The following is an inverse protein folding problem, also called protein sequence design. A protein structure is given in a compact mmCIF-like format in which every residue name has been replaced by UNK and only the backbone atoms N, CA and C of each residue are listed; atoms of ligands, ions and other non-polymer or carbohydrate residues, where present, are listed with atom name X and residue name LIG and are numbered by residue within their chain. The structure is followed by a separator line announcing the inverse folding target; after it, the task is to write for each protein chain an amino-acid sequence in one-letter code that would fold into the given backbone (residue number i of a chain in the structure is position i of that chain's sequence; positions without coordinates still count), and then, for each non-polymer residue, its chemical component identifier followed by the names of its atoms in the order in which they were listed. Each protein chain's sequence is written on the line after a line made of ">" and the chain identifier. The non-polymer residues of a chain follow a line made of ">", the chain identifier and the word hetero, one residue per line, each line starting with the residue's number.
data_IF_404982647612
#
_entry.id   IF_404982647612
#
_cell.length_a   1.000
_cell.length_b   1.000
_cell.length_c   1.000
_cell.angle_alpha   90.00
_cell.angle_beta   90.00
_cell.angle_gamma   90.00
#
_symmetry.space_group_name_H-M   'P 1'
#
loop_
_entity.id
_entity.type
_entity.pdbx_description
1 polymer ?
#
# COMPACT_ATOMS: atom_id res chain seq x y z
N UNK A 1 -10.82 -5.16 -19.53
CA UNK A 1 -10.20 -4.66 -18.01
C UNK A 1 -8.48 -4.53 -18.74
N UNK A 2 -7.56 -3.69 -18.67
CA UNK A 2 -6.19 -3.17 -19.22
C UNK A 2 -5.84 -3.27 -18.27
N UNK A 3 -4.07 -3.30 -18.05
CA UNK A 3 -3.48 -3.60 -17.03
C UNK A 3 -1.84 -3.17 -18.22
N UNK A 4 -1.24 -2.10 -17.33
CA UNK A 4 -0.06 -1.48 -18.00
C UNK A 4 1.02 -1.74 -16.67
N UNK A 5 1.95 -2.42 -17.04
CA UNK A 5 2.95 -2.37 -15.65
C UNK A 5 3.77 -1.21 -16.42
N UNK A 6 4.62 -0.68 -15.58
CA UNK A 6 5.63 -0.33 -15.62
C UNK A 6 6.63 -0.25 -14.45
N UNK A 7 7.67 -0.91 -13.98
CA UNK A 7 8.16 -1.65 -13.16
C UNK A 7 7.50 -1.55 -11.78
N UNK A 8 7.46 -0.52 -10.76
CA UNK A 8 7.06 -0.37 -9.88
C UNK A 8 5.23 0.45 -9.81
N UNK A 9 5.48 0.91 -10.84
CA UNK A 9 3.48 1.48 -10.69
C UNK A 9 2.83 0.81 -11.79
N UNK A 10 1.66 0.60 -11.77
CA UNK A 10 0.75 -0.04 -12.39
C UNK A 10 -0.16 0.63 -13.13
N UNK A 11 -0.57 0.78 -14.40
CA UNK A 11 -2.26 1.58 -14.72
C UNK A 11 -2.91 0.39 -14.54
N UNK A 12 -3.98 1.03 -14.44
CA UNK A 12 -5.27 0.00 -14.13
C UNK A 12 -6.44 0.92 -15.07
N UNK A 13 -7.18 0.05 -15.72
CA UNK A 13 -8.20 0.62 -16.33
C UNK A 13 -9.36 -0.88 -16.59
N UNK A 14 -10.26 0.00 -15.44
CA UNK A 14 -11.50 -1.30 -15.07
C UNK A 14 -12.99 -0.74 -15.06
N UNK A 15 -14.22 -1.08 -14.80
CA UNK A 15 -15.14 -0.46 -14.90
C UNK A 15 -15.87 -0.43 -13.73
N UNK A 16 -15.07 -1.66 -12.62
CA UNK A 16 -15.64 -2.11 -11.33
C UNK A 16 -13.95 -2.34 -10.63
N UNK A 17 -13.75 -1.41 -9.38
CA UNK A 17 -12.73 -1.83 -8.66
C UNK A 17 -12.93 -2.06 -7.23
N UNK A 18 -12.37 -3.06 -6.13
CA UNK A 18 -12.56 -2.72 -4.93
C UNK A 18 -11.08 -2.21 -4.27
N UNK A 19 -10.90 -1.42 -3.39
CA UNK A 19 -9.69 -0.96 -2.76
C UNK A 19 -9.83 -1.43 -1.57
N UNK A 20 -8.52 -2.39 -0.83
CA UNK A 20 -8.76 -2.75 0.14
C UNK A 20 -7.58 -2.24 1.04
N UNK A 21 -7.78 -1.86 2.26
CA UNK A 21 -6.80 -0.95 3.45
C UNK A 21 -5.92 -1.63 3.76
N UNK A 22 -5.93 -1.56 4.93
CA UNK A 22 -4.65 -2.40 6.01
C UNK A 22 -5.31 -3.48 6.39
N UNK A 23 -4.80 -4.66 6.80
CA UNK A 23 -5.44 -6.09 7.03
C UNK A 23 -4.46 -6.39 7.84
N UNK A 24 -3.42 -6.08 8.07
CA UNK A 24 -2.42 -6.35 9.86
C UNK A 24 -2.99 -8.08 10.32
N UNK A 25 -3.31 -8.95 9.37
CA UNK A 25 -2.93 -9.97 9.94
C UNK A 25 -4.00 -10.83 10.31
N UNK A 26 -5.40 -9.61 10.64
CA UNK A 26 -7.02 -10.19 10.32
C UNK A 26 -7.67 -10.65 9.28
N UNK A 27 -7.13 -12.28 9.41
CA UNK A 27 -7.71 -12.76 8.17
C UNK A 27 -9.17 -13.08 7.98
N UNK A 28 -10.19 -12.58 8.77
CA UNK A 28 -11.48 -12.54 9.38
C UNK A 28 -12.46 -11.70 8.34
N UNK A 29 -11.68 -10.33 8.14
CA UNK A 29 -11.27 -9.35 7.24
C UNK A 29 -11.12 -9.85 5.71
N UNK A 30 -9.83 -11.15 5.54
CA UNK A 30 -9.12 -11.13 4.41
C UNK A 30 -10.00 -12.08 3.65
N UNK A 31 -10.84 -12.71 4.27
CA UNK A 31 -11.84 -14.13 3.94
C UNK A 31 -12.93 -13.64 3.28
N UNK A 32 -13.55 -12.00 4.03
CA UNK A 32 -14.44 -11.60 3.44
C UNK A 32 -14.37 -10.78 2.06
N UNK A 33 -12.79 -10.01 2.07
CA UNK A 33 -12.88 -9.98 0.17
C UNK A 33 -12.00 -10.93 -0.53
N UNK A 34 -11.86 -12.24 -0.30
CA UNK A 34 -11.72 -13.34 -1.17
C UNK A 34 -12.98 -13.50 -1.60
N UNK A 35 -14.31 -13.05 -1.13
CA UNK A 35 -15.60 -13.85 -2.04
C UNK A 35 -15.87 -12.18 -3.22
N UNK A 36 -15.14 -11.39 -3.30
CA UNK A 36 -14.96 -10.48 -4.02
C UNK A 36 -14.08 -10.39 -5.46
N UNK A 37 -13.20 -11.67 -4.88
CA UNK A 37 -12.29 -11.57 -6.13
C UNK A 37 -12.78 -12.38 -7.55
N UNK A 38 -13.95 -11.96 -7.58
CA UNK A 38 -14.12 -12.66 -9.36
C UNK A 38 -14.14 -11.98 -10.44
N UNK A 39 -14.68 -12.62 -11.65
CA UNK A 39 -14.21 -11.74 -12.98
C UNK A 39 -14.60 -10.13 -12.97
N UNK A 40 -15.22 -9.84 -12.29
CA UNK A 40 -16.35 -9.04 -12.43
C UNK A 40 -15.75 -7.28 -11.77
N UNK A 41 -14.80 -7.79 -10.74
CA UNK A 41 -13.85 -7.08 -9.88
C UNK A 41 -12.73 -7.37 -10.68
N UNK A 42 -11.95 -5.90 -10.40
CA UNK A 42 -10.29 -5.61 -9.71
C UNK A 42 -10.63 -5.40 -8.33
N UNK A 43 -9.59 -5.88 -7.86
CA UNK A 43 -9.10 -5.95 -6.05
C UNK A 43 -7.61 -5.40 -6.14
N UNK A 44 -7.62 -4.47 -5.61
CA UNK A 44 -6.17 -3.46 -5.18
C UNK A 44 -6.52 -3.85 -3.98
N UNK A 45 -5.31 -4.03 -3.61
CA UNK A 45 -4.76 -4.60 -1.72
C UNK A 45 -3.73 -3.34 -1.80
N UNK A 46 -3.73 -2.28 -0.66
CA UNK A 46 -2.91 -0.67 -0.58
C UNK A 46 -1.73 -1.22 0.53
N UNK A 47 -1.41 -2.23 0.73
CA UNK A 47 -0.44 -2.94 1.36
C UNK A 47 -1.05 -3.41 3.07
N UNK A 48 0.43 -3.31 4.43
CA UNK A 48 0.25 -3.73 5.44
C UNK A 48 -1.17 -4.92 5.88
N UNK A 49 -0.13 -6.16 5.10
CA UNK A 49 -0.88 -7.85 5.29
C UNK A 49 -0.56 -8.22 6.28
N UNK A 50 0.24 -7.82 7.09
CA UNK A 50 0.89 -8.93 8.38
C UNK A 50 1.33 -7.98 9.67
N UNK A 51 1.79 -8.00 10.67
CA UNK A 51 2.10 -7.77 12.04
C UNK A 51 0.50 -7.39 12.58
N UNK A 52 0.92 -7.15 13.79
CA UNK A 52 -0.45 -6.94 14.62
C UNK A 52 -1.34 -7.79 15.23
N UNK A 53 -1.76 -8.47 14.06
CA UNK A 53 -2.73 -9.75 13.81
C UNK A 53 -1.96 -11.04 13.80
N UNK A 54 -2.62 -12.17 13.96
CA UNK A 54 -2.64 -13.28 14.43
C UNK A 54 -1.55 -14.23 12.69
N UNK A 55 -2.51 -13.77 11.77
CA UNK A 55 -2.46 -14.53 10.61
C UNK A 55 -1.84 -13.88 8.92
N UNK A 56 -0.45 -12.90 9.81
CA UNK A 56 0.01 -12.02 8.62
C UNK A 56 0.54 -13.16 7.61
N UNK A 57 1.45 -14.57 8.12
CA UNK A 57 1.66 -15.37 7.09
C UNK A 57 1.04 -16.33 6.23
N UNK A 58 -0.38 -16.53 6.04
CA UNK A 58 -1.31 -16.80 5.55
C UNK A 58 -2.30 -16.06 4.79
N UNK A 59 -2.16 -14.54 5.03
CA UNK A 59 -2.71 -13.83 4.62
C UNK A 59 -1.28 -13.25 2.69
N UNK A 60 -0.45 -12.87 3.41
CA UNK A 60 1.14 -13.00 2.66
C UNK A 60 1.05 -14.19 1.60
N UNK A 61 0.98 -15.30 1.79
CA UNK A 61 0.94 -16.32 1.36
C UNK A 61 -0.13 -16.83 -0.22
N UNK A 62 -1.17 -16.21 0.66
CA UNK A 62 -2.37 -16.00 0.17
C UNK A 62 -2.81 -15.05 -1.25
N UNK A 63 -2.28 -14.13 -0.55
CA UNK A 63 -2.19 -12.97 -1.56
C UNK A 63 -1.19 -13.06 -2.63
N UNK A 64 0.21 -13.46 -2.40
CA UNK A 64 0.80 -13.60 -3.22
C UNK A 64 0.64 -14.85 -4.60
N UNK A 65 -0.61 -15.62 -4.05
CA UNK A 65 -1.03 -16.66 -5.16
C UNK A 65 -1.83 -15.79 -6.06
N UNK A 66 -3.05 -14.74 -4.84
CA UNK A 66 -4.12 -14.28 -5.81
C UNK A 66 -3.64 -13.53 -6.83
N UNK A 67 -2.33 -12.49 -6.75
CA UNK A 67 -1.38 -11.52 -7.29
C UNK A 67 -1.67 -12.64 -9.14
N UNK A 68 -1.38 -13.85 -8.85
CA UNK A 68 -1.08 -14.59 -10.02
C UNK A 68 -2.50 -14.15 -10.89
N UNK A 69 -3.59 -13.98 -10.50
CA UNK A 69 -4.79 -13.93 -11.22
C UNK A 69 -4.77 -12.59 -12.02
N UNK A 70 -4.77 -12.67 -13.21
CA UNK A 70 -5.29 -11.09 -13.77
C UNK A 70 -5.84 -9.70 -12.91
N UNK A 71 -6.94 -10.19 -12.55
CA UNK A 71 -7.57 -9.80 -11.56
C UNK A 71 -7.65 -8.52 -10.46
N UNK A 72 -5.77 -9.03 -9.63
CA UNK A 72 -5.93 -8.63 -8.36
C UNK A 72 -4.80 -8.10 -8.17
N UNK A 73 -4.05 -6.70 -7.84
CA UNK A 73 -2.96 -5.83 -7.70
C UNK A 73 -2.85 -5.83 -6.27
N UNK A 74 -1.63 -5.85 -5.55
CA UNK A 74 -1.19 -6.40 -4.31
C UNK A 74 -0.13 -4.53 -4.35
N UNK A 75 -0.04 -3.77 -3.70
CA UNK A 75 1.12 -2.77 -3.42
C UNK A 75 1.70 -3.01 -2.44
N UNK A 76 2.71 -2.33 -2.01
CA UNK A 76 3.87 -2.53 -1.02
C UNK A 76 3.13 -1.45 -0.05
N UNK A 77 3.07 -2.00 1.48
CA UNK A 77 2.62 -1.01 2.48
C UNK A 77 4.06 -0.65 3.33
N UNK A 78 3.96 0.15 4.41
CA UNK A 78 5.42 0.22 5.34
C UNK A 78 5.87 -0.81 6.05
N UNK A 79 4.70 -1.89 6.23
CA UNK A 79 5.06 -3.27 7.00
C UNK A 79 6.01 -4.29 6.36
N UNK A 80 5.66 -4.26 4.92
CA UNK A 80 6.35 -4.91 3.41
C UNK A 80 7.74 -4.32 3.21
N UNK A 81 8.47 -3.15 3.89
CA UNK A 81 9.95 -2.36 4.03
C UNK A 81 10.45 -3.39 4.98
N UNK A 82 11.84 -4.14 4.02
CA UNK A 82 12.82 -4.82 4.46
C UNK A 82 13.77 -4.76 3.28
N UNK A 83 15.21 -5.07 4.05
CA UNK A 83 16.50 -5.18 3.91
C UNK A 83 16.87 -6.41 2.46
N UNK A 84 17.92 -6.58 1.92
CA UNK A 84 18.14 -7.35 1.52
C UNK A 84 18.30 -8.83 2.19
N UNK A 85 18.67 -8.36 3.25
CA UNK A 85 19.02 -9.43 4.27
C UNK A 85 17.76 -10.04 5.26
N UNK A 86 16.62 -9.31 5.06
CA UNK A 86 15.21 -9.83 5.84
C UNK A 86 15.38 -9.00 7.15
N UNK A 87 16.12 -8.08 7.22
CA UNK A 87 15.67 -7.10 8.17
C UNK A 87 14.79 -6.08 8.47
N UNK A 88 13.77 -5.67 9.06
CA UNK A 88 12.66 -4.75 8.85
C UNK A 88 13.37 -3.19 9.10
N UNK A 89 12.69 -2.29 8.15
CA UNK A 89 13.36 -1.36 8.26
C UNK A 89 12.38 -0.37 9.12
N UNK A 90 11.08 -1.37 9.97
CA UNK A 90 10.23 -0.84 10.52
C UNK A 90 9.93 -1.14 12.08
N UNK A 91 9.37 -0.39 12.95
CA UNK A 91 9.04 -1.44 14.05
C UNK A 91 7.78 -0.82 14.81
N UNK A 92 7.11 -1.54 15.51
CA UNK A 92 7.37 -2.88 15.75
C UNK A 92 7.24 -3.81 14.49
N UNK A 93 7.56 -5.15 14.79
CA UNK A 93 7.42 -6.09 13.79
C UNK A 93 7.25 -7.26 14.13
N UNK A 94 6.09 -7.95 14.28
CA UNK A 94 5.71 -9.10 15.10
C UNK A 94 6.16 -10.48 13.85
N UNK A 95 5.96 -10.34 12.50
CA UNK A 95 6.00 -11.33 10.85
C UNK A 95 7.23 -12.05 11.58
N UNK A 96 8.30 -11.45 11.76
CA UNK A 96 9.75 -12.42 12.00
C UNK A 96 9.36 -13.42 13.11
N UNK A 97 8.93 -13.03 14.34
CA UNK A 97 8.17 -14.32 15.05
C UNK A 97 6.97 -15.08 15.00
N UNK A 98 6.15 -14.31 13.91
CA UNK A 98 5.04 -15.23 13.33
C UNK A 98 5.85 -16.48 12.70
N UNK A 99 6.74 -16.27 11.68
CA UNK A 99 7.22 -17.16 10.70
C UNK A 99 8.01 -17.75 11.47
N UNK A 100 8.70 -17.58 12.45
CA UNK A 100 9.97 -18.57 13.50
C UNK A 100 9.08 -19.61 14.41
N UNK A 101 7.82 -19.26 14.74
CA UNK A 101 6.91 -20.43 15.16
C UNK A 101 6.15 -21.34 14.13
N UNK A 102 6.17 -20.64 12.95
CA UNK A 102 4.93 -21.31 11.88
C UNK A 102 5.72 -21.76 10.92
N UNK A 103 6.52 -21.27 10.40
CA UNK A 103 7.47 -21.99 9.56
C UNK A 103 9.22 -22.27 9.80
N UNK A 104 9.46 -22.17 11.08
CA UNK A 104 10.59 -22.54 11.69
C UNK A 104 11.50 -21.89 11.58
N UNK A 105 11.78 -21.11 10.44
CA UNK A 105 12.80 -20.09 10.42
C UNK A 105 12.25 -19.34 9.74
N UNK A 106 12.75 -17.71 10.67
CA UNK A 106 12.77 -16.60 9.67
C UNK A 106 13.61 -16.30 8.27
N UNK A 107 14.86 -16.51 8.59
CA UNK A 107 15.76 -16.71 7.71
C UNK A 107 15.45 -17.28 6.31
N UNK A 108 14.82 -18.50 6.43
CA UNK A 108 14.61 -19.87 5.54
C UNK A 108 13.02 -18.98 4.44
N UNK A 109 12.14 -18.90 5.44
CA UNK A 109 10.91 -18.11 5.00
C UNK A 109 11.12 -16.74 4.16
N UNK A 110 12.21 -16.07 4.77
CA UNK A 110 12.48 -14.98 4.16
C UNK A 110 12.90 -14.84 2.64
N UNK A 111 14.22 -15.70 2.45
CA UNK A 111 14.98 -15.73 1.15
C UNK A 111 13.76 -16.97 0.29
N UNK A 112 12.92 -17.88 0.50
CA UNK A 112 12.31 -18.90 -0.24
C UNK A 112 11.07 -18.14 -0.55
N UNK A 113 10.49 -17.61 0.06
CA UNK A 113 9.23 -17.01 -0.18
C UNK A 113 9.24 -15.51 -0.20
N UNK A 114 9.48 -15.05 0.86
CA UNK A 114 8.49 -13.56 1.36
C UNK A 114 9.04 -12.37 0.82
N UNK A 115 10.64 -12.64 -0.17
CA UNK A 115 11.43 -11.99 -0.84
C UNK A 115 10.65 -11.63 -2.10
N UNK A 116 10.34 -13.30 -2.91
CA UNK A 116 9.50 -13.02 -4.08
C UNK A 116 8.32 -12.25 -4.25
N UNK A 117 7.55 -12.31 -2.57
CA UNK A 117 6.55 -11.68 -2.95
C UNK A 117 6.53 -9.76 -2.35
N UNK A 118 7.72 -9.65 -1.92
CA UNK A 118 7.96 -8.10 -1.79
C UNK A 118 8.44 -7.45 -2.90
N UNK A 119 9.29 -8.49 -3.84
CA UNK A 119 9.61 -8.46 -5.24
C UNK A 119 8.44 -7.89 -6.15
N UNK A 120 7.29 -8.60 -6.09
CA UNK A 120 6.45 -8.82 -6.19
C UNK A 120 4.94 -7.79 -6.38
N UNK A 121 5.47 -6.50 -5.09
CA UNK A 121 4.23 -5.61 -5.15
C UNK A 121 4.82 -4.05 -5.97
N UNK A 122 3.91 -3.68 -6.12
CA UNK A 122 3.85 -2.73 -6.82
C UNK A 122 4.28 -1.40 -5.58
N UNK A 123 4.77 0.25 -5.65
CA UNK A 123 4.56 0.95 -5.03
C UNK A 123 3.20 1.49 -5.23
N UNK A 124 2.72 1.85 -6.30
CA UNK A 124 1.91 2.61 -6.57
C UNK A 124 0.66 1.92 -8.04
N UNK A 125 -0.44 2.28 -7.69
CA UNK A 125 -1.16 2.02 -8.97
C UNK A 125 -2.16 3.29 -9.36
N UNK A 126 -2.40 3.70 -10.61
CA UNK A 126 -3.12 4.98 -10.93
C UNK A 126 -4.82 4.06 -11.97
N UNK A 127 -5.51 4.07 -11.10
CA UNK A 127 -6.98 3.37 -11.62
C UNK A 127 -7.64 4.62 -12.41
N UNK A 128 -8.06 3.92 -13.41
CA UNK A 128 -9.12 5.05 -14.56
C UNK A 128 -8.08 6.07 -15.28
N UNK A 129 -6.81 6.53 -15.15
CA UNK A 129 -6.37 7.77 -15.08
C UNK A 129 -6.03 8.61 -13.75
N UNK A 130 -7.62 8.56 -13.31
CA UNK A 130 -8.19 9.55 -12.28
C UNK A 130 -7.56 9.17 -10.83
N UNK A 131 -7.50 8.19 -10.29
CA UNK A 131 -7.01 7.58 -8.95
C UNK A 131 -5.98 7.47 -8.98
N UNK A 132 -4.76 7.83 -7.87
CA UNK A 132 -3.55 7.37 -7.44
C UNK A 132 -4.26 7.05 -6.12
N UNK A 133 -3.31 5.31 -6.06
CA UNK A 133 -3.54 4.34 -5.39
C UNK A 133 -2.24 3.90 -4.01
N UNK A 134 -2.22 4.12 -3.41
CA UNK A 134 -0.46 4.37 -2.77
C UNK A 134 -0.71 3.66 -1.21
N UNK A 135 -0.23 3.36 -0.56
CA UNK A 135 -0.13 3.00 0.79
C UNK A 135 -0.37 4.15 1.97
N UNK A 136 0.73 4.97 2.44
CA UNK A 136 0.95 5.90 2.69
C UNK A 136 0.48 7.18 2.04
N UNK A 137 1.66 7.94 1.64
CA UNK A 137 1.32 9.00 1.41
C UNK A 137 2.07 9.67 -0.02
N UNK A 138 1.98 11.27 -0.14
CA UNK A 138 3.10 11.60 -1.12
C UNK A 138 3.94 12.48 -0.84
N UNK A 139 4.80 12.58 -1.39
CA UNK A 139 5.59 14.01 -1.41
C UNK A 139 6.09 15.29 -2.17
N UNK A 140 6.40 16.52 -2.11
CA UNK A 140 7.07 17.01 -3.01
C UNK A 140 8.27 16.41 -3.86
N UNK A 141 9.03 15.68 -3.47
CA UNK A 141 9.84 14.98 -4.68
C UNK A 141 9.16 14.55 -6.03
N UNK A 142 8.04 14.14 -5.27
CA UNK A 142 7.29 13.23 -7.14
C UNK A 142 7.16 14.48 -7.84
N UNK A 143 8.00 14.55 -9.14
CA UNK A 143 7.50 15.14 -10.38
C UNK A 143 7.13 14.82 -11.25
N UNK A 144 6.58 13.18 -11.26
CA UNK A 144 5.86 12.86 -12.45
C UNK A 144 5.43 11.35 -12.26
N UNK A 145 5.05 10.83 -13.16
CA UNK A 145 4.54 9.29 -12.96
C UNK A 145 5.97 8.36 -12.83
N UNK A 146 6.69 8.99 -13.39
CA UNK A 146 8.40 8.48 -13.78
C UNK A 146 8.65 7.75 -12.17
N UNK A 147 8.34 8.66 -11.10
CA UNK A 147 9.27 8.91 -9.73
C UNK A 147 8.36 7.75 -9.36
N UNK A 148 7.26 7.43 -9.58
CA UNK A 148 6.55 6.08 -8.65
C UNK A 148 7.00 4.48 -9.59
N UNK A 149 7.15 4.89 -11.09
CA UNK A 149 7.25 3.27 -11.32
C UNK A 149 9.17 3.24 -11.09
N UNK A 150 10.30 4.19 -10.68
CA UNK A 150 11.34 4.24 -10.93
C UNK A 150 11.76 4.98 -9.39
N UNK A 151 11.27 4.55 -8.18
CA UNK A 151 11.19 5.52 -7.12
C UNK A 151 12.84 5.38 -6.51
N UNK A 152 13.33 6.63 -6.07
CA UNK A 152 14.05 6.79 -5.38
C UNK A 152 14.25 6.17 -4.18
N UNK A 153 14.77 5.91 -2.96
CA UNK A 153 14.66 5.19 -1.57
C UNK A 153 14.12 6.39 -1.01
N UNK A 154 13.81 7.57 -1.49
CA UNK A 154 13.40 8.83 -0.43
C UNK A 154 12.07 8.88 -0.68
N UNK A 155 11.51 8.70 -1.94
CA UNK A 155 10.25 8.72 -2.28
C UNK A 155 9.73 7.70 -2.28
N UNK A 156 10.38 6.07 -2.11
CA UNK A 156 9.60 4.87 -1.79
C UNK A 156 9.06 4.99 -0.05
N UNK A 157 10.12 5.78 0.58
CA UNK A 157 9.95 6.11 1.69
C UNK A 157 8.85 7.14 2.34
N UNK A 158 8.67 8.16 1.26
CA UNK A 158 7.66 8.93 1.46
C UNK A 158 6.13 8.38 1.23
N UNK A 159 5.97 7.21 0.26
CA UNK A 159 4.91 6.69 -0.27
C UNK A 159 4.33 5.72 1.00
N UNK A 160 5.14 5.17 1.26
CA UNK A 160 4.52 3.99 2.22
C UNK A 160 4.69 4.65 3.74
N UNK A 161 5.09 5.91 4.04
CA UNK A 161 5.19 6.56 5.07
C UNK A 161 4.14 8.14 5.55
N UNK A 162 4.52 8.97 4.33
CA UNK A 162 3.91 10.12 4.42
C UNK A 162 2.16 10.20 4.71
N UNK A 163 1.78 10.82 5.80
CA UNK A 163 0.40 11.35 6.33
C UNK A 163 0.19 13.18 5.83
N UNK A 164 -1.11 12.84 5.62
CA UNK A 164 -1.57 13.70 5.23
C UNK A 164 -1.73 14.70 6.48
N UNK A 165 -1.92 16.14 6.52
CA UNK A 165 -2.42 16.73 7.86
C UNK A 165 -3.29 18.56 7.54
N UNK A 166 -4.09 19.05 8.24
CA UNK A 166 -4.61 20.21 8.05
C UNK A 166 -4.16 21.17 7.77
N UNK A 167 -3.49 21.32 6.96
CA UNK A 167 -2.36 22.83 6.43
C UNK A 167 -1.52 22.45 5.04
N UNK A 168 -0.90 23.58 5.02
CA UNK A 168 0.28 23.89 3.56
C UNK A 168 1.69 23.66 4.09
N UNK A 169 2.25 23.20 3.17
CA UNK A 169 3.63 22.73 2.86
C UNK A 169 3.93 21.37 3.42
N UNK A 170 4.94 21.14 3.43
CA UNK A 170 5.72 19.33 3.89
C UNK A 170 6.54 19.41 5.20
N UNK A 171 5.85 18.80 6.00
CA UNK A 171 7.25 18.68 7.27
C UNK A 171 7.65 17.63 7.70
N UNK A 172 8.68 16.94 8.53
CA UNK A 172 9.23 15.78 8.85
C UNK A 172 7.87 14.97 9.53
N UNK A 173 7.65 13.62 9.96
CA UNK A 173 6.45 13.17 9.90
C UNK A 173 7.32 13.11 11.31
N UNK A 174 6.01 12.95 12.08
CA UNK A 174 6.35 11.73 13.91
C UNK A 174 6.67 11.19 13.45
N UNK A 175 6.28 10.26 12.73
CA UNK A 175 6.71 8.74 12.47
C UNK A 175 8.36 8.41 12.55
N UNK A 176 8.90 9.88 12.23
CA UNK A 176 10.17 9.11 12.12
C UNK A 176 10.68 9.02 10.37
N UNK A 177 9.92 8.49 9.86
CA UNK A 177 10.05 8.17 8.22
C UNK A 177 9.07 8.36 7.70
N UNK A 178 9.42 9.41 6.34
CA UNK A 178 8.53 10.12 4.98
C UNK A 178 7.74 11.76 5.67
N UNK A 179 7.29 11.94 5.63
CA UNK A 179 6.59 13.31 5.51
C UNK A 179 5.19 13.83 5.79
N UNK A 180 4.57 14.67 6.62
CA UNK A 180 3.50 15.62 7.09
C UNK A 180 2.89 16.35 5.26
N UNK A 181 2.33 15.69 4.70
CA UNK A 181 1.82 17.00 3.16
C UNK A 181 0.61 17.33 3.51
N UNK A 182 0.60 18.49 3.12
CA UNK A 182 -0.81 19.63 3.22
C UNK A 182 -1.46 19.71 1.92
N UNK A 183 -2.50 20.42 2.08
CA UNK A 183 -3.65 20.25 0.84
C UNK A 183 -2.99 20.38 -0.51
N UNK A 184 -1.79 22.44 -0.47
CA UNK A 184 -1.31 22.69 -1.63
C UNK A 184 -0.51 21.50 -2.15
N UNK A 185 0.45 20.45 -1.10
CA UNK A 185 1.20 19.56 -1.82
C UNK A 185 0.18 18.92 -2.98
N UNK A 186 -0.63 18.46 -1.67
CA UNK A 186 -1.98 17.82 -2.63
C UNK A 186 -2.86 18.19 -4.54
N UNK A 187 -2.63 19.22 -3.81
CA UNK A 187 -3.28 20.15 -5.50
C UNK A 187 -2.02 19.59 -6.06
N UNK A 188 -0.78 20.43 -6.17
CA UNK A 188 0.36 19.94 -7.22
C UNK A 188 0.57 18.84 -7.55
N UNK A 189 0.54 17.39 -6.78
CA UNK A 189 0.93 16.47 -7.29
C UNK A 189 -0.04 15.92 -7.75
N UNK A 190 -1.39 16.22 -7.47
CA UNK A 190 -2.63 15.87 -8.46
C UNK A 190 -2.34 16.66 -10.13
N UNK A 191 -2.66 17.77 -10.33
CA UNK A 191 -2.00 18.49 -11.50
C UNK A 191 -0.75 17.59 -11.95
N UNK A 192 -0.05 17.47 -11.59
CA UNK A 192 1.63 16.79 -11.85
C UNK A 192 0.89 15.40 -12.93
N UNK A 193 0.19 14.33 -12.05
CA UNK A 193 -0.07 13.58 -12.81
C UNK A 193 -1.02 12.96 -13.27
N UNK A 194 -2.08 14.26 -12.98
CA UNK A 194 -2.83 14.16 -13.97
C UNK A 194 -4.19 13.68 -13.23
N UNK A 195 -4.05 13.56 -12.14
CA UNK A 195 -5.19 12.38 -10.99
C UNK A 195 -6.12 13.63 -10.73
N UNK A 196 -7.33 12.63 -10.24
CA UNK A 196 -8.31 14.16 -9.51
C UNK A 196 -7.99 13.69 -8.08
N UNK A 197 -8.06 12.28 -7.43
CA UNK A 197 -7.57 12.16 -5.86
C UNK A 197 -6.82 10.91 -5.44
N UNK A 198 -6.29 11.09 -4.55
CA UNK A 198 -5.20 10.05 -4.20
C UNK A 198 -6.01 9.21 -3.16
N UNK A 199 -6.25 7.89 -2.82
CA UNK A 199 -6.71 7.02 -2.35
C UNK A 199 -5.65 6.27 -1.48
N UNK A 200 -5.57 6.05 -0.06
CA UNK A 200 -4.57 5.91 0.85
C UNK A 200 -5.15 4.90 2.02
N UNK A 201 -4.18 3.96 2.87
CA UNK A 201 -4.38 3.09 3.87
C UNK A 201 -3.68 4.22 4.88
N UNK A 202 -3.06 3.60 5.93
CA UNK A 202 -2.02 3.29 6.89
C UNK A 202 -2.00 4.37 8.26
N UNK A 203 -3.36 4.89 8.12
CA UNK A 203 -4.31 5.50 9.49
C UNK A 203 -5.47 5.08 9.80
N UNK A 204 -5.76 3.83 10.48
CA UNK A 204 -6.68 3.41 10.78
C UNK A 204 -7.74 3.82 11.45
N UNK A 205 -7.51 5.12 12.56
CA UNK A 205 -8.04 5.62 13.41
C UNK A 205 -9.02 6.44 12.17
N UNK A 206 -8.62 7.33 11.27
CA UNK A 206 -9.29 8.09 10.74
C UNK A 206 -10.10 7.25 10.02
N UNK A 207 -10.16 5.77 9.50
CA UNK A 207 -10.79 5.35 8.59
C UNK A 207 -12.15 4.49 10.02
N UNK A 208 -12.16 4.76 10.85
CA UNK A 208 -12.56 3.38 11.66
C UNK A 208 -14.13 3.80 11.80
N UNK A 209 -14.78 4.92 11.09
CA UNK A 209 -16.42 5.23 10.44
C UNK A 209 -16.23 5.38 9.24
N UNK A 210 -15.78 4.55 8.36
CA UNK A 210 -15.41 4.50 6.97
C UNK A 210 -14.48 5.19 6.45
N UNK A 211 -14.61 6.01 4.81
CA UNK A 211 -13.48 6.52 4.27
C UNK A 211 -13.64 7.70 5.22
N UNK A 212 -12.43 8.30 5.37
CA UNK A 212 -11.65 9.88 5.59
C UNK A 212 -11.73 10.37 4.73
N UNK A 213 -11.97 11.49 4.54
CA UNK A 213 -12.12 12.78 3.29
C UNK A 213 -11.30 14.17 3.32
N UNK A 214 -10.42 14.06 2.91
CA UNK A 214 -9.19 15.50 3.51
C UNK A 214 -8.97 15.99 2.08
N UNK A 215 -8.06 16.91 2.44
CA UNK A 215 -7.59 18.33 0.92
C UNK A 215 -8.49 18.55 0.30
N UNK A 216 -9.70 18.94 0.82
CA UNK A 216 -11.16 18.74 -0.36
C UNK A 216 -11.09 18.19 -0.97
N UNK A 217 -11.40 16.75 -0.53
CA UNK A 217 -12.07 15.42 -0.70
C UNK A 217 -10.73 14.62 -1.61
N UNK A 218 -9.72 15.49 -2.21
CA UNK A 218 -8.90 14.75 -3.13
C UNK A 218 -7.89 13.45 -2.15
N UNK A 219 -8.07 13.76 -0.60
CA UNK A 219 -7.13 12.35 -0.12
C UNK A 219 -8.61 11.57 0.25
N UNK A 220 -8.54 10.78 0.54
CA UNK A 220 -9.45 9.36 0.91
C UNK A 220 -8.49 8.66 1.64
N UNK A 221 -8.60 8.23 2.78
CA UNK A 221 -8.22 7.50 3.63
C UNK A 221 -8.92 6.30 4.24
N UNK A 222 -8.95 4.93 3.90
CA UNK A 222 -9.58 3.64 4.05
C UNK A 222 -8.68 2.96 4.99
N UNK A 223 -9.53 1.59 5.88
CA UNK A 223 -9.08 0.84 6.51
C UNK A 223 -10.03 -0.11 6.49
N UNK A 224 -9.29 -1.52 6.25
CA UNK A 224 -10.39 -2.93 6.26
C UNK A 224 -10.29 -3.46 7.59
N UNK A 225 -9.22 -3.45 8.39
CA UNK A 225 -9.45 -4.17 9.33
C UNK A 225 -10.46 -3.49 10.13
N UNK A 226 -11.02 -4.51 11.13
CA UNK A 226 -12.33 -4.13 11.79
C UNK A 226 -11.41 -4.42 13.22
#
# INVERSE_FOLDING_TARGET
>A
MKFERNHKLIEIECERAIVVGDIHGDYTTFSKVKNFIDKYFVVIFLGDYADRGEFGIEIIEEVYELTKKQNVVALKGNHEDYSENGFPNFSPCDLIREAEIKKKSWKQYFHNFFKNFIDSLYLAAILNEKYLLIHGGISSKIKSKKDLSHPTKEIEEDVLWSDPYNGDGEYPNPRGAGVLFGKNITDTICKILGIEKIIRSHEPIKAINGVFYEHNEKVLTINSTT
#
